data_IF_995977768312
#
_entry.id   IF_995977768312
#
_cell.length_a   1.000
_cell.length_b   1.000
_cell.length_c   1.000
_cell.angle_alpha   90.00
_cell.angle_beta   90.00
_cell.angle_gamma   90.00
#
_symmetry.space_group_name_H-M   'P 1'
#
loop_
_entity.id
_entity.type
_entity.pdbx_description
1 polymer ?
#
# COMPACT_ATOMS: atom_id res chain seq x y z
N UNK A 1 -16.98 20.84 -5.51
CA UNK A 1 -17.67 19.88 -4.33
C UNK A 1 -16.35 18.78 -4.87
N UNK A 2 -15.58 18.58 -4.64
CA UNK A 2 -14.66 17.51 -4.68
C UNK A 2 -14.95 15.84 -4.54
N UNK A 3 -14.98 15.77 -5.95
CA UNK A 3 -15.46 14.13 -6.29
C UNK A 3 -14.41 13.23 -5.69
N UNK A 4 -13.90 12.86 -4.76
CA UNK A 4 -13.18 11.88 -4.14
C UNK A 4 -13.85 10.15 -5.26
N UNK A 5 -12.77 10.70 -6.06
CA UNK A 5 -12.45 9.36 -6.72
C UNK A 5 -12.01 8.20 -5.60
N UNK A 6 -12.66 6.69 -5.40
CA UNK A 6 -11.61 5.80 -4.63
C UNK A 6 -11.38 5.02 -5.78
N UNK A 7 -10.20 5.02 -5.96
CA UNK A 7 -9.93 3.41 -6.83
C UNK A 7 -9.13 2.37 -6.07
N UNK A 8 -9.43 1.22 -6.32
CA UNK A 8 -8.82 0.43 -5.67
C UNK A 8 -7.87 -0.27 -6.64
N UNK A 9 -6.55 -0.07 -6.33
CA UNK A 9 -5.43 -1.19 -7.14
C UNK A 9 -5.31 -2.24 -7.16
N UNK A 10 -5.43 -3.02 -6.53
CA UNK A 10 -5.64 -4.45 -6.18
C UNK A 10 -4.98 -4.92 -4.65
N UNK A 11 -4.39 -5.94 -4.55
CA UNK A 11 -3.91 -6.83 -3.94
C UNK A 11 -2.37 -7.00 -3.91
N UNK A 12 -1.43 -6.92 -2.94
CA UNK A 12 -0.14 -7.31 -3.25
C UNK A 12 -0.06 -8.70 -2.06
N UNK A 13 0.56 -9.56 -2.48
CA UNK A 13 1.31 -10.21 -1.31
C UNK A 13 2.87 -10.02 -0.92
N UNK A 14 2.92 -9.88 0.27
CA UNK A 14 4.45 -9.78 0.66
C UNK A 14 4.44 -11.37 1.62
N UNK A 15 5.07 -12.23 1.16
CA UNK A 15 5.68 -13.64 1.67
C UNK A 15 6.52 -13.81 2.63
N UNK A 16 7.49 -12.58 2.47
CA UNK A 16 8.80 -12.57 3.29
C UNK A 16 8.49 -11.33 4.72
N UNK A 17 7.11 -11.63 5.01
CA UNK A 17 6.26 -11.34 6.11
C UNK A 17 6.11 -12.18 7.16
N UNK A 18 6.62 -13.50 7.09
CA UNK A 18 6.40 -14.83 7.63
C UNK A 18 4.93 -15.16 7.86
N UNK A 19 4.59 -15.00 6.80
CA UNK A 19 3.43 -15.55 6.29
C UNK A 19 2.51 -15.09 5.39
N UNK A 20 1.67 -15.13 4.39
CA UNK A 20 0.79 -14.38 3.97
C UNK A 20 0.10 -13.10 3.95
N UNK A 21 0.86 -12.31 4.04
CA UNK A 21 0.36 -10.63 4.14
C UNK A 21 -0.17 -10.40 2.69
N UNK A 22 -1.39 -9.80 2.51
CA UNK A 22 -2.26 -9.19 1.71
C UNK A 22 -2.02 -7.45 2.14
N UNK A 23 -1.36 -6.59 0.95
CA UNK A 23 -1.84 -4.89 0.67
C UNK A 23 -2.90 -4.74 0.19
N UNK A 24 -3.85 -4.65 0.77
CA UNK A 24 -4.82 -3.76 -0.09
C UNK A 24 -4.59 -2.11 -0.19
N UNK A 25 -5.02 -1.85 -1.72
CA UNK A 25 -4.79 -0.48 -1.34
C UNK A 25 -5.59 0.43 -2.29
N UNK A 26 -5.92 1.66 -1.66
CA UNK A 26 -7.44 2.69 -1.85
C UNK A 26 -6.47 3.91 -2.39
N UNK A 27 -6.52 4.49 -4.27
CA UNK A 27 -6.18 5.67 -4.09
C UNK A 27 -7.41 6.72 -4.41
N UNK A 28 -6.94 7.51 -3.17
CA UNK A 28 -7.91 9.72 -3.55
C UNK A 28 -7.75 10.02 -4.79
N UNK A 29 -8.49 10.57 -5.95
CA UNK A 29 -8.12 11.19 -6.40
C UNK A 29 -8.82 12.71 -6.49
N UNK A 30 -8.48 13.89 -6.59
CA UNK A 30 -9.09 15.15 -6.71
C UNK A 30 -10.08 15.06 -8.00
N UNK A 31 -10.81 16.34 -8.75
CA UNK A 31 -12.01 16.31 -9.58
C UNK A 31 -11.00 16.62 -11.25
N UNK A 32 -10.10 16.82 -11.41
CA UNK A 32 -8.75 16.68 -11.88
C UNK A 32 -8.21 15.68 -12.59
N UNK A 33 -8.41 14.24 -11.21
CA UNK A 33 -8.13 12.81 -11.89
C UNK A 33 -6.79 13.01 -11.28
N UNK A 34 -6.02 13.67 -10.59
CA UNK A 34 -4.71 14.09 -9.50
C UNK A 34 -4.97 13.16 -8.74
N UNK A 35 -3.64 12.38 -8.48
CA UNK A 35 -4.18 11.41 -7.02
C UNK A 35 -3.50 12.49 -5.57
N UNK A 36 -4.33 12.46 -4.99
CA UNK A 36 -4.03 13.13 -3.64
C UNK A 36 -3.48 12.40 -2.48
N UNK A 37 -4.01 11.50 -2.01
CA UNK A 37 -3.76 10.18 -1.35
C UNK A 37 -3.54 8.88 -1.90
N UNK A 38 -3.35 8.27 -1.10
CA UNK A 38 -3.12 6.92 -1.26
C UNK A 38 -3.12 6.10 0.25
N UNK A 39 -3.85 4.80 0.33
CA UNK A 39 -4.10 4.44 1.46
C UNK A 39 -3.85 3.09 1.43
N UNK A 40 -3.09 2.42 2.17
CA UNK A 40 -3.04 0.59 2.00
C UNK A 40 -3.43 0.52 4.00
N UNK A 41 -4.05 -1.20 3.42
CA UNK A 41 -4.25 -1.49 4.96
C UNK A 41 -3.91 -3.39 4.56
N UNK A 42 -3.16 -3.66 5.85
CA UNK A 42 -2.51 -4.86 5.92
C UNK A 42 -3.40 -6.13 6.72
N UNK A 43 -3.60 -7.05 5.84
CA UNK A 43 -4.19 -8.16 6.58
C UNK A 43 -3.48 -9.43 6.07
N UNK A 44 -3.67 -10.25 6.96
CA UNK A 44 -3.13 -11.67 6.97
C UNK A 44 -3.98 -12.59 7.16
N UNK A 45 -4.03 -13.41 5.95
CA UNK A 45 -4.58 -14.77 6.13
C UNK A 45 -4.07 -16.01 6.68
N UNK A 46 -4.95 -16.50 7.74
CA UNK A 46 -4.64 -17.38 8.82
C UNK A 46 -4.96 -18.75 8.02
N UNK A 47 -4.40 -20.13 8.19
CA UNK A 47 -4.14 -21.08 7.66
C UNK A 47 -5.66 -21.63 8.03
N UNK A 48 -5.68 -20.80 8.83
CA UNK A 48 -7.49 -22.06 9.39
C UNK A 48 -9.05 -20.75 8.26
N UNK A 49 -8.13 -19.91 7.34
CA UNK A 49 -8.81 -18.78 6.51
C UNK A 49 -9.19 -18.04 7.29
N UNK A 50 -8.67 -17.29 8.49
CA UNK A 50 -9.71 -16.22 9.30
C UNK A 50 -8.66 -15.24 8.67
N UNK A 51 -9.21 -13.95 8.47
CA UNK A 51 -8.63 -12.78 8.01
C UNK A 51 -8.40 -11.57 9.02
N UNK A 52 -7.47 -11.49 9.61
CA UNK A 52 -6.96 -10.17 10.60
C UNK A 52 -6.16 -9.16 9.97
N UNK A 53 -6.86 -8.19 10.08
CA UNK A 53 -6.79 -6.62 9.56
C UNK A 53 -5.54 -6.08 10.88
N UNK A 54 -4.29 -5.35 10.70
CA UNK A 54 -3.09 -5.23 11.73
C UNK A 54 -2.59 -4.26 11.77
N UNK A 55 -3.13 -3.36 10.39
CA UNK A 55 -2.09 -2.20 10.43
C UNK A 55 -2.34 -1.04 9.13
N UNK A 56 -2.24 -0.44 8.75
CA UNK A 56 -2.51 0.47 7.48
C UNK A 56 -1.38 1.49 7.01
N UNK A 57 -1.40 1.84 5.94
CA UNK A 57 -0.37 3.04 5.50
C UNK A 57 -1.55 4.03 4.76
N UNK A 58 -0.52 5.59 4.73
CA UNK A 58 -0.60 6.67 4.20
C UNK A 58 0.07 7.13 3.66
N UNK A 59 0.16 7.37 2.02
CA UNK A 59 1.10 8.32 1.60
C UNK A 59 0.34 9.44 0.33
N UNK A 60 1.47 10.56 0.67
CA UNK A 60 0.97 11.65 0.02
C UNK A 60 1.38 11.77 -1.57
N UNK A 61 1.34 12.73 -2.00
CA UNK A 61 1.81 13.05 -3.40
C UNK A 61 3.68 14.05 -2.86
N UNK A 62 3.14 14.55 -1.85
CA UNK A 62 4.85 14.87 -1.39
C UNK A 62 5.88 13.91 -1.54
N UNK A 63 5.54 12.65 -1.49
CA UNK A 63 6.34 11.55 -1.43
C UNK A 63 6.66 10.98 0.79
N UNK A 64 5.54 11.94 1.41
CA UNK A 64 5.29 11.82 3.05
C UNK A 64 4.51 9.97 2.83
N UNK A 65 5.00 9.28 3.78
CA UNK A 65 4.31 7.75 3.82
C UNK A 65 4.68 7.16 5.75
N UNK A 66 3.64 7.66 5.81
CA UNK A 66 2.65 6.99 7.57
C UNK A 66 2.74 5.53 7.46
N UNK A 67 2.99 4.60 8.27
CA UNK A 67 2.77 3.06 8.98
C UNK A 67 2.63 2.98 10.01
N UNK A 68 1.64 2.59 10.22
CA UNK A 68 0.70 2.51 11.16
C UNK A 68 0.42 0.86 11.50
N UNK A 69 0.76 0.36 12.60
CA UNK A 69 1.13 -1.23 12.47
C UNK A 69 0.39 -1.04 13.93
N UNK A 70 -1.20 -1.92 14.11
CA UNK A 70 -1.24 -2.32 15.50
C UNK A 70 -0.48 -3.05 16.23
N UNK A 71 -0.05 -2.51 17.48
CA UNK A 71 0.55 -3.84 18.10
C UNK A 71 -0.45 -5.25 18.40
N UNK A 72 -0.35 -5.71 17.60
CA UNK A 72 -1.11 -7.62 17.99
C UNK A 72 -0.09 -8.07 18.77
N UNK A 73 -0.98 -8.76 19.79
CA UNK A 73 -0.39 -9.78 20.58
C UNK A 73 0.95 -10.94 20.12
N UNK A 74 0.58 -10.53 18.98
CA UNK A 74 1.47 -11.48 17.90
C UNK A 74 3.06 -10.65 17.55
N UNK A 75 3.92 -10.94 18.32
CA UNK A 75 5.39 -10.13 17.33
C UNK A 75 5.34 -10.40 16.25
N UNK A 76 5.00 -9.19 15.30
CA UNK A 76 5.48 -8.94 13.70
C UNK A 76 7.38 -9.70 12.96
N UNK A 77 6.98 -10.29 12.38
CA UNK A 77 8.78 -10.91 11.90
C UNK A 77 9.57 -9.84 11.49
N UNK A 78 10.85 -9.98 11.79
CA UNK A 78 12.16 -9.01 11.42
C UNK A 78 11.70 -8.36 10.09
N UNK A 79 11.61 -7.71 9.77
CA UNK A 79 12.07 -7.15 8.18
C UNK A 79 10.49 -6.87 7.64
N UNK A 80 9.59 -7.65 8.45
CA UNK A 80 7.77 -7.32 7.90
C UNK A 80 7.43 -6.03 8.22
N UNK A 81 7.88 -4.67 8.89
CA UNK A 81 7.82 -3.63 8.54
C UNK A 81 8.35 -2.90 7.14
N UNK A 82 9.58 -3.23 7.12
CA UNK A 82 10.17 -2.49 6.00
C UNK A 82 9.94 -3.32 4.68
N UNK A 83 9.31 -4.52 4.53
CA UNK A 83 8.39 -5.32 3.16
C UNK A 83 7.79 -4.05 3.19
N UNK A 84 6.34 -4.04 3.78
CA UNK A 84 5.24 -3.62 3.82
C UNK A 84 5.70 -2.11 3.61
N UNK A 85 6.80 -1.15 4.24
CA UNK A 85 6.63 0.18 3.62
C UNK A 85 7.53 0.03 2.28
N UNK A 86 8.18 -0.60 1.63
CA UNK A 86 8.18 -1.25 0.52
C UNK A 86 7.65 -1.28 -0.42
N UNK A 87 6.58 -2.13 0.09
CA UNK A 87 5.82 -2.60 -0.69
C UNK A 87 4.39 -1.18 -1.29
N UNK A 88 4.53 -0.14 -0.03
CA UNK A 88 3.88 0.80 -0.12
C UNK A 88 4.05 2.16 -0.80
N UNK A 89 5.29 2.45 -0.97
CA UNK A 89 6.47 3.12 -1.29
C UNK A 89 6.56 2.93 -2.96
N UNK A 90 6.60 1.63 -3.42
CA UNK A 90 6.73 1.04 -4.75
C UNK A 90 5.14 1.28 -5.43
N UNK A 91 4.03 1.49 -4.65
CA UNK A 91 2.80 1.53 -5.06
C UNK A 91 2.56 3.05 -5.29
N UNK A 92 2.75 3.87 -4.40
CA UNK A 92 2.97 5.49 -4.26
C UNK A 92 3.76 6.35 -5.23
N UNK A 93 4.86 5.31 -5.58
CA UNK A 93 5.25 5.92 -6.78
C UNK A 93 5.40 5.83 -7.92
N UNK A 94 4.44 4.73 -7.89
CA UNK A 94 3.30 4.31 -9.28
C UNK A 94 2.05 5.52 -9.35
N UNK A 95 1.73 5.35 -8.54
CA UNK A 95 0.46 6.27 -8.09
C UNK A 95 0.77 7.60 -8.73
N UNK A 96 1.80 8.57 -7.54
CA UNK A 96 2.17 9.97 -8.33
C UNK A 96 3.20 10.66 -8.68
N UNK A 97 3.82 9.56 -9.03
CA UNK A 97 4.92 9.71 -10.25
C UNK A 97 5.08 8.46 -11.26
N UNK A 98 3.94 8.44 -12.22
CA UNK A 98 3.89 7.95 -13.38
C UNK A 98 4.90 7.57 -14.43
N UNK A 99 5.50 9.14 -14.66
CA UNK A 99 6.43 9.22 -15.97
C UNK A 99 7.78 8.23 -15.57
N UNK A 100 8.17 8.26 -14.38
CA UNK A 100 9.46 7.54 -14.12
C UNK A 100 9.35 6.51 -14.82
N UNK A 101 8.20 5.40 -14.77
CA UNK A 101 7.64 3.92 -15.25
C UNK A 101 7.96 3.72 -16.70
N UNK A 102 7.83 5.31 -17.18
CA UNK A 102 8.35 5.10 -19.03
C UNK A 102 8.69 5.65 -19.75
N UNK A 103 10.21 5.35 -19.36
CA UNK A 103 11.38 5.53 -19.59
C UNK A 103 12.09 4.29 -19.93
N UNK A 104 11.94 3.52 -20.60
CA UNK A 104 12.30 2.70 -21.55
C UNK A 104 12.03 2.75 -23.36
N UNK A 105 11.71 3.68 -23.73
CA UNK A 105 11.97 3.75 -25.23
C UNK A 105 13.24 2.64 -25.31
N UNK A 106 12.79 1.62 -26.37
CA UNK A 106 13.56 0.96 -27.64
C UNK A 106 14.02 1.88 -28.46
N UNK A 107 15.24 2.51 -28.56
CA UNK A 107 15.87 3.21 -29.82
C UNK A 107 16.24 1.92 -30.54
#
# INVERSE_FOLDING_TARGET
MNVTEQITRGTIEVPAAGGNVTVEISVERNPEGAPVELTASFRRTAKDGSTQYFGSAQAGPDGSVGLYLSATSTPLPDGLKGSLLAAVLKEAAAVFQPETMFSYTHL
#
